data_IF_049347553049
#
_entry.id   IF_049347553049
#
_cell.length_a   1.000
_cell.length_b   1.000
_cell.length_c   1.000
_cell.angle_alpha   90.00
_cell.angle_beta   90.00
_cell.angle_gamma   90.00
#
_symmetry.space_group_name_H-M   'P 1'
#
loop_
_entity.id
_entity.type
_entity.pdbx_description
1 polymer ?
#
# COMPACT_ATOMS: atom_id res chain seq x y z
N UNK A 1 11.78 1.75 13.74
CA UNK A 1 12.66 0.53 13.53
C UNK A 1 12.06 0.57 11.96
N UNK A 2 13.10 0.53 11.15
CA UNK A 2 12.84 0.72 9.58
C UNK A 2 13.05 -0.83 9.25
N UNK A 3 11.69 -1.46 8.06
CA UNK A 3 12.10 -2.49 7.60
C UNK A 3 12.93 -2.86 6.31
N UNK A 4 13.73 -3.36 6.11
CA UNK A 4 14.47 -3.85 5.00
C UNK A 4 13.74 -3.90 3.41
N UNK A 5 14.16 -3.22 2.56
CA UNK A 5 13.28 -2.67 1.32
C UNK A 5 12.82 -4.27 0.36
N UNK A 6 13.86 -4.73 0.51
CA UNK A 6 14.07 -6.33 0.00
C UNK A 6 12.75 -7.00 0.98
N UNK A 7 12.46 -7.02 1.95
CA UNK A 7 11.19 -8.02 2.95
C UNK A 7 10.30 -7.21 2.32
N UNK A 8 10.06 -6.13 2.41
CA UNK A 8 9.14 -5.33 1.76
C UNK A 8 8.40 -5.41 0.18
N UNK A 9 9.77 -5.52 -0.63
CA UNK A 9 9.47 -6.20 -2.05
C UNK A 9 8.72 -7.44 -1.60
N UNK A 10 9.31 -8.75 -0.88
CA UNK A 10 8.60 -9.75 -0.91
C UNK A 10 7.31 -9.75 -0.63
N UNK A 11 6.73 -9.07 0.33
CA UNK A 11 5.67 -9.57 1.02
C UNK A 11 4.65 -8.93 0.80
N UNK A 12 4.77 -7.27 0.19
CA UNK A 12 4.22 -6.22 -0.04
C UNK A 12 4.68 -5.62 -1.13
N UNK A 13 4.33 -6.49 -2.22
CA UNK A 13 4.96 -6.11 -3.45
C UNK A 13 4.52 -4.39 -3.69
N UNK A 14 3.13 -4.17 -3.89
CA UNK A 14 2.35 -3.10 -4.29
C UNK A 14 2.22 -1.37 -3.52
N UNK A 15 2.95 -2.19 -1.57
CA UNK A 15 3.66 -0.87 -1.04
C UNK A 15 4.91 -0.59 -1.15
N UNK A 16 6.04 -1.56 -1.32
CA UNK A 16 7.29 -1.65 -2.03
C UNK A 16 7.07 -0.27 -3.40
N UNK A 17 6.49 -0.48 -4.33
CA UNK A 17 6.60 0.62 -5.65
C UNK A 17 6.26 1.98 -4.89
N UNK A 18 4.95 1.96 -4.22
CA UNK A 18 4.88 3.56 -3.00
C UNK A 18 5.79 4.00 -2.39
N UNK A 19 6.39 2.85 -2.05
CA UNK A 19 7.52 3.44 -0.72
C UNK A 19 8.87 4.18 -1.82
N UNK A 20 9.15 2.77 -3.12
CA UNK A 20 10.00 3.67 -3.53
C UNK A 20 10.06 4.81 -4.33
N UNK A 21 8.38 4.87 -4.87
CA UNK A 21 8.19 6.53 -5.35
C UNK A 21 7.99 7.44 -4.37
N UNK A 22 8.27 7.27 -3.20
CA UNK A 22 7.87 8.29 -2.64
C UNK A 22 6.78 8.82 -2.26
N UNK A 23 5.51 8.17 -2.34
CA UNK A 23 4.27 7.89 -2.12
C UNK A 23 3.91 7.62 -1.04
N UNK A 24 4.63 6.63 -0.25
CA UNK A 24 4.31 6.22 1.25
C UNK A 24 5.72 5.88 2.22
N UNK A 25 5.21 6.24 3.74
CA UNK A 25 6.35 5.88 4.10
C UNK A 25 6.93 4.88 4.67
N UNK A 26 7.87 4.20 4.44
CA UNK A 26 8.50 3.01 5.32
C UNK A 26 8.24 3.03 6.63
N UNK A 27 7.10 3.21 6.93
CA UNK A 27 6.25 3.06 9.31
C UNK A 27 5.40 1.95 8.70
N UNK A 28 5.82 0.79 9.43
CA UNK A 28 4.79 -0.48 9.86
C UNK A 28 3.26 0.14 9.95
N UNK A 29 2.61 1.48 10.86
CA UNK A 29 1.44 1.90 10.75
C UNK A 29 0.89 2.13 9.19
N UNK A 30 1.87 3.22 8.73
CA UNK A 30 0.96 3.55 7.49
C UNK A 30 1.31 2.78 6.45
N UNK A 31 1.98 1.74 6.28
CA UNK A 31 1.95 0.56 5.55
C UNK A 31 0.32 -0.45 5.86
N UNK A 32 0.32 -0.11 6.65
CA UNK A 32 -1.18 -0.84 7.44
C UNK A 32 -2.16 -0.57 6.80
N UNK A 33 -1.87 0.95 7.58
CA UNK A 33 -3.42 1.96 6.50
C UNK A 33 -3.48 1.34 5.49
N UNK A 34 -2.35 1.68 4.59
CA UNK A 34 -2.50 1.73 3.21
C UNK A 34 -2.44 0.18 2.49
N UNK A 35 -2.72 -0.74 3.18
CA UNK A 35 -2.94 -1.97 2.69
C UNK A 35 -4.53 -2.37 3.06
N UNK A 36 -4.99 -1.73 4.09
CA UNK A 36 -6.70 -1.74 4.38
C UNK A 36 -7.13 -0.95 3.02
N UNK A 37 -6.71 0.29 2.79
CA UNK A 37 -7.17 1.41 1.91
C UNK A 37 -6.96 0.68 0.86
N UNK A 38 -6.02 0.20 0.20
CA UNK A 38 -5.86 -0.87 -0.94
C UNK A 38 -7.32 -2.50 -1.55
N UNK A 39 -7.84 -2.52 -0.32
CA UNK A 39 -8.53 -3.82 -0.18
C UNK A 39 -10.10 -2.86 -0.39
N UNK A 40 -10.23 -1.85 0.65
CA UNK A 40 -11.37 -0.90 0.23
C UNK A 40 -11.83 -0.38 -0.96
N UNK A 41 -10.14 0.18 -1.72
CA UNK A 41 -10.40 0.74 -2.94
C UNK A 41 -11.20 -0.20 -4.07
N UNK A 42 -10.75 -1.64 -4.22
CA UNK A 42 -12.07 -2.29 -4.82
C UNK A 42 -12.80 -2.43 -4.64
N UNK A 43 -13.33 -2.45 -3.10
CA UNK A 43 -14.92 -2.28 -3.18
C UNK A 43 -15.70 -0.47 -3.56
N UNK A 44 -14.83 0.43 -3.48
CA UNK A 44 -15.46 2.22 -4.03
C UNK A 44 -15.29 1.54 -5.74
N UNK A 45 -14.34 1.37 -6.24
CA UNK A 45 -13.75 0.85 -7.38
C UNK A 45 -15.28 0.23 -8.13
N UNK A 46 -15.88 -0.94 -7.77
CA UNK A 46 -16.78 -1.61 -7.67
C UNK A 46 -18.62 -1.21 -8.09
N UNK A 47 -18.34 -0.06 -6.32
CA UNK A 47 -19.63 -0.03 -6.00
C UNK A 47 -19.76 1.70 -6.78
N UNK A 48 -18.55 2.30 -7.53
CA UNK A 48 -18.74 3.94 -7.89
C UNK A 48 -18.64 3.24 -9.55
N UNK A 49 -20.31 3.08 -9.66
CA UNK A 49 -20.43 3.27 -11.29
C UNK A 49 -19.32 4.60 -11.69
N UNK A 50 -19.03 4.36 -13.20
CA UNK A 50 -18.36 5.60 -13.90
C UNK A 50 -19.04 6.30 -14.33
N UNK A 51 -19.00 7.37 -13.91
CA UNK A 51 -19.82 8.55 -14.59
C UNK A 51 -18.68 9.39 -15.60
#
# INVERSE_FOLDING_TARGET
VQIPPALISQFMPVQYKKIRCGILINDPEEMLKDRIINCIDDYVYATSLPV
#
